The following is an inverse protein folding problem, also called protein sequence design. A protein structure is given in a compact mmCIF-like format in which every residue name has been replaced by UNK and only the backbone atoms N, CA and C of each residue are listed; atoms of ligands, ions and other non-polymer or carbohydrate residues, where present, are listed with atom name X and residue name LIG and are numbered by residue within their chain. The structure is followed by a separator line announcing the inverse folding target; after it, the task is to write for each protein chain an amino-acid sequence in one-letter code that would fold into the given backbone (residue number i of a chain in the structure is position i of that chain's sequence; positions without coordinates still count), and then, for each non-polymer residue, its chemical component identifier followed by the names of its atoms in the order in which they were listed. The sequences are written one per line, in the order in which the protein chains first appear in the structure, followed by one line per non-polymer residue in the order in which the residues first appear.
data_IF_573886953037
#
_entry.id   IF_573886953037
#
_cell.length_a   1.000
_cell.length_b   1.000
_cell.length_c   1.000
_cell.angle_alpha   90.00
_cell.angle_beta   90.00
_cell.angle_gamma   90.00
#
_symmetry.space_group_name_H-M   'P 1'
#
loop_
_entity.id
_entity.type
_entity.pdbx_description
1 polymer ?
#
# COMPACT_ATOMS: atom_id res chain seq x y z
N UNK A 1 2.44 9.30 7.10
CA UNK A 1 1.81 8.90 5.39
C UNK A 1 3.22 8.44 4.67
N UNK A 2 4.49 9.00 4.96
CA UNK A 2 5.33 8.89 3.86
C UNK A 2 6.37 7.44 4.56
N UNK A 3 6.04 7.75 5.98
CA UNK A 3 6.70 6.27 6.20
C UNK A 3 6.01 4.85 5.48
N UNK A 4 4.35 4.87 5.94
CA UNK A 4 3.65 4.09 5.05
C UNK A 4 4.13 3.51 3.91
N UNK A 5 4.28 4.48 2.80
CA UNK A 5 4.50 4.73 1.36
C UNK A 5 5.38 4.24 0.94
N UNK A 6 6.80 4.54 1.69
CA UNK A 6 7.95 3.92 1.81
C UNK A 6 8.06 2.54 2.37
N UNK A 7 7.34 1.66 3.00
CA UNK A 7 6.95 0.29 4.07
C UNK A 7 6.32 -0.33 2.73
N UNK A 8 5.48 0.42 1.90
CA UNK A 8 4.85 -0.05 0.92
C UNK A 8 5.79 -0.93 -0.39
N UNK A 9 6.67 0.45 -1.07
CA UNK A 9 7.12 0.67 -1.92
C UNK A 9 8.40 -0.22 -1.98
N UNK A 10 8.77 -0.26 -0.20
CA UNK A 10 10.22 -1.06 -0.25
C UNK A 10 9.71 -2.95 -0.08
N UNK A 11 8.51 -2.92 0.34
CA UNK A 11 7.91 -4.62 0.28
C UNK A 11 7.98 -4.92 -0.87
N UNK A 12 7.47 -4.05 -1.59
CA UNK A 12 7.42 -4.63 -3.44
C UNK A 12 8.26 -4.26 -4.37
N UNK A 13 9.22 -4.10 -3.75
CA UNK A 13 10.17 -3.38 -4.82
C UNK A 13 10.73 -4.54 -5.67
N UNK A 14 10.54 -5.25 -5.93
CA UNK A 14 10.66 -6.83 -6.85
C UNK A 14 9.92 -6.39 -7.56
N UNK A 15 8.40 -5.93 -7.69
CA UNK A 15 7.49 -6.23 -8.70
C UNK A 15 7.61 -5.29 -9.82
N UNK A 16 8.28 -4.78 -9.87
CA UNK A 16 9.06 -3.13 -10.94
C UNK A 16 10.09 -3.88 -11.45
N UNK A 17 10.29 -3.81 -13.03
CA UNK A 17 11.48 -4.21 -13.25
C UNK A 17 12.03 -2.85 -13.69
N UNK A 18 13.59 -2.99 -14.01
CA UNK A 18 14.37 -1.81 -14.56
C UNK A 18 13.66 -1.12 -15.35
N UNK A 19 13.69 0.41 -15.52
CA UNK A 19 13.12 1.15 -16.20
C UNK A 19 11.50 1.08 -15.69
N UNK A 20 11.08 0.65 -15.37
CA UNK A 20 9.85 0.87 -15.10
C UNK A 20 8.98 1.68 -13.77
N UNK A 21 7.91 2.53 -13.84
CA UNK A 21 7.35 2.84 -12.93
C UNK A 21 6.72 2.11 -12.23
N UNK A 22 7.31 2.17 -10.61
CA UNK A 22 6.11 1.74 -9.28
C UNK A 22 5.53 2.63 -8.28
N UNK A 23 4.20 2.44 -8.00
CA UNK A 23 3.99 3.66 -7.68
C UNK A 23 2.62 2.59 -6.85
N UNK A 24 2.34 3.59 -5.48
CA UNK A 24 1.15 2.75 -4.69
C UNK A 24 0.47 3.93 -4.54
N UNK A 25 -0.63 3.44 -3.61
CA UNK A 25 -1.90 4.39 -3.02
C UNK A 25 -2.25 3.38 -2.08
N UNK A 26 -2.98 3.90 -0.89
CA UNK A 26 -3.55 3.70 0.50
C UNK A 26 -4.81 4.12 0.77
N UNK A 27 -5.54 3.70 1.43
CA UNK A 27 -6.60 3.98 2.33
C UNK A 27 -6.38 3.71 3.54
N UNK A 28 -5.98 4.20 5.04
CA UNK A 28 -6.43 3.91 6.02
C UNK A 28 -7.62 3.90 6.97
N UNK A 29 -7.79 2.54 7.05
CA UNK A 29 -9.39 1.93 7.84
C UNK A 29 -9.00 2.02 8.88
N UNK A 30 -8.71 1.69 10.08
CA UNK A 30 -8.11 1.96 11.31
C UNK A 30 -6.64 2.00 11.65
N UNK A 31 -6.37 2.95 12.77
CA UNK A 31 -5.21 2.85 13.83
C UNK A 31 -5.17 2.60 14.65
N UNK A 32 -4.41 1.48 15.60
CA UNK A 32 -4.26 1.17 16.89
C UNK A 32 -2.95 1.47 17.47
N UNK A 33 -3.05 0.89 18.81
CA UNK A 33 -1.81 1.91 19.20
C UNK A 33 -1.49 3.41 20.09
N UNK A 34 -2.13 3.96 19.23
CA UNK A 34 -1.90 5.39 19.58
C UNK A 34 -1.42 6.12 20.45
N UNK A 35 -0.48 7.05 20.89
CA UNK A 35 0.26 7.14 21.65
C UNK A 35 1.08 5.97 22.16
N UNK A 36 1.42 4.99 22.44
CA UNK A 36 1.82 3.52 22.64
C UNK A 36 3.39 3.68 21.92
N UNK A 37 4.04 2.99 22.36
CA UNK A 37 5.33 2.79 21.35
C UNK A 37 5.33 1.95 20.44
N UNK A 38 4.22 1.52 19.74
CA UNK A 38 4.10 0.41 18.65
C UNK A 38 2.46 1.16 18.01
N UNK A 39 2.26 1.42 16.36
CA UNK A 39 1.52 1.77 16.43
C UNK A 39 1.17 0.90 14.91
N UNK A 40 -0.28 -0.25 14.81
CA UNK A 40 -0.13 -0.44 13.93
C UNK A 40 -1.98 0.15 12.90
N UNK A 41 -1.22 0.09 11.65
CA UNK A 41 -2.40 0.50 10.72
C UNK A 41 -2.59 -0.56 9.55
N UNK A 42 -4.06 -0.37 9.17
CA UNK A 42 -4.95 -1.24 8.93
C UNK A 42 -5.73 -0.59 7.70
N UNK A 43 -4.72 -1.25 6.69
CA UNK A 43 -5.46 -0.41 5.28
C UNK A 43 -5.68 -1.00 4.11
N UNK A 44 -6.50 -0.66 3.09
CA UNK A 44 -6.14 -1.74 1.88
C UNK A 44 -5.04 -0.97 1.18
N UNK A 45 -4.13 -1.41 0.37
CA UNK A 45 -2.80 -0.85 -0.68
C UNK A 45 -3.19 -1.33 -2.53
N UNK A 46 -3.07 -0.39 -2.87
CA UNK A 46 -3.15 -1.18 -4.15
C UNK A 46 -1.58 -0.61 -4.90
N UNK A 47 -1.03 -1.17 -5.33
CA UNK A 47 0.19 -0.81 -6.04
C UNK A 47 0.69 -1.23 -7.51
N UNK A 48 0.94 -0.61 -8.15
CA UNK A 48 1.24 -0.98 -9.66
C UNK A 48 2.74 -0.46 -10.18
N UNK A 49 3.14 -1.23 -11.01
CA UNK A 49 4.19 -1.04 -11.82
C UNK A 49 3.37 -1.08 -13.34
N UNK A 50 3.72 0.59 -14.31
CA UNK A 50 4.01 0.98 -15.62
C UNK A 50 5.67 0.45 -16.37
N UNK A 51 4.90 0.14 -17.38
CA UNK A 51 6.30 0.65 -18.20
C UNK A 51 5.91 2.00 -18.97
N UNK A 52 6.72 2.63 -19.59
CA UNK A 52 6.96 3.80 -20.35
C UNK A 52 7.60 3.10 -21.91
N UNK A 53 6.52 3.80 -22.92
CA UNK A 53 7.20 3.67 -24.20
C UNK A 53 6.59 5.05 -24.90
N UNK A 54 7.94 5.81 -24.77
CA UNK A 54 7.68 7.78 -25.33
C UNK A 54 6.43 8.38 -24.47
N UNK A 55 5.19 8.84 -24.71
CA UNK A 55 4.12 9.21 -24.30
C UNK A 55 3.19 8.35 -23.14
N UNK A 56 3.47 7.01 -23.64
CA UNK A 56 2.81 5.84 -23.53
C UNK A 56 2.82 5.20 -22.16
N UNK A 57 1.84 5.06 -21.28
CA UNK A 57 1.69 4.38 -19.90
C UNK A 57 1.03 3.22 -19.99
N UNK A 58 1.62 2.22 -19.89
CA UNK A 58 1.23 0.89 -19.73
C UNK A 58 1.36 0.04 -18.29
N UNK A 59 0.08 -0.61 -18.30
CA UNK A 59 0.16 -1.03 -16.37
C UNK A 59 0.65 -2.79 -16.74
N UNK A 60 1.80 -2.74 -16.55
CA UNK A 60 2.55 -4.41 -15.97
C UNK A 60 1.73 -5.14 -15.05
N UNK A 61 2.03 -5.13 -14.15
CA UNK A 61 1.60 -5.11 -12.84
C UNK A 61 0.51 -4.79 -11.78
N UNK A 62 0.46 -5.72 -10.71
CA UNK A 62 -0.29 -4.90 -9.79
C UNK A 62 -0.78 -5.59 -8.78
N UNK A 63 -1.30 -5.22 -7.50
CA UNK A 63 -1.55 -5.94 -6.69
C UNK A 63 -2.75 -4.88 -5.68
N UNK A 64 -3.81 -5.47 -5.23
CA UNK A 64 -4.74 -5.00 -4.28
C UNK A 64 -4.97 -5.81 -3.50
N UNK A 65 -4.66 -5.21 -2.01
CA UNK A 65 -4.30 -6.40 -1.04
C UNK A 65 -4.90 -5.64 0.29
N UNK A 66 -5.62 -6.10 0.98
CA UNK A 66 -5.60 -5.59 2.44
C UNK A 66 -3.98 -6.19 3.42
N UNK A 67 -3.70 -4.68 3.81
CA UNK A 67 -2.62 -4.99 4.78
C UNK A 67 -2.74 -4.62 6.31
N UNK A 68 -1.68 -5.21 6.93
CA UNK A 68 -1.88 -4.25 8.16
C UNK A 68 0.12 -3.83 8.82
N UNK A 69 0.31 -2.89 8.82
CA UNK A 69 1.70 -2.39 8.98
C UNK A 69 1.86 -1.98 10.63
N UNK A 70 3.32 -2.63 11.40
CA UNK A 70 3.36 -1.88 12.51
C UNK A 70 4.61 -1.48 12.25
N UNK A 71 4.64 -0.48 13.17
CA UNK A 71 5.38 0.90 13.34
C UNK A 71 6.29 0.86 14.80
N UNK A 72 7.61 0.63 15.50
CA UNK A 72 8.02 1.03 16.58
C UNK A 72 8.20 2.50 16.51
N UNK A 73 7.88 3.13 17.26
CA UNK A 73 7.73 4.57 17.49
C UNK A 73 8.56 5.17 18.32
N UNK A 74 9.95 5.90 18.05
CA UNK A 74 10.98 5.98 19.18
C UNK A 74 10.23 7.47 19.86
N UNK A 75 11.15 8.10 21.17
CA UNK A 75 11.06 8.82 22.09
C UNK A 75 11.21 10.17 21.29
N UNK A 76 11.76 10.43 19.98
CA UNK A 76 12.06 11.20 18.95
C UNK A 76 11.13 11.61 17.38
N UNK A 77 9.52 10.50 17.78
CA UNK A 77 8.83 10.51 17.06
C UNK A 77 9.03 9.98 15.87
N UNK A 78 10.18 9.06 15.65
CA UNK A 78 11.01 8.62 14.19
C UNK A 78 9.95 7.10 14.67
N UNK A 79 9.27 6.73 13.00
CA UNK A 79 8.79 5.13 12.79
C UNK A 79 9.42 4.13 12.19
N UNK A 80 9.97 3.06 13.02
CA UNK A 80 10.64 2.07 12.43
C UNK A 80 9.54 0.98 12.08
N UNK A 81 10.15 0.17 10.72
CA UNK A 81 9.18 -0.93 10.52
C UNK A 81 9.50 -2.11 11.09
N UNK A 82 8.45 -2.62 11.80
CA UNK A 82 8.53 -4.32 12.39
C UNK A 82 7.64 -5.48 12.12
N UNK A 83 6.82 -5.08 11.69
CA UNK A 83 6.23 -6.37 10.93
C UNK A 83 5.29 -5.44 9.50
N UNK A 84 5.54 -6.17 8.34
CA UNK A 84 4.62 -5.97 7.42
C UNK A 84 3.08 -7.13 6.91
N UNK A 85 2.23 -7.24 6.96
CA UNK A 85 1.58 -8.56 6.65
C UNK A 85 0.38 -8.24 5.46
N UNK A 86 0.19 -9.54 5.32
CA UNK A 86 -0.33 -9.84 4.31
C UNK A 86 -1.13 -10.93 4.06
N UNK A 87 -2.90 -10.96 3.70
CA UNK A 87 -3.16 -12.21 4.06
C UNK A 87 -2.63 -13.29 3.01
N UNK A 88 -2.75 -14.55 3.09
CA UNK A 88 -2.68 -15.98 2.35
C UNK A 88 -3.50 -15.90 1.60
N UNK A 89 -3.24 -16.07 0.20
CA UNK A 89 -4.35 -16.14 -0.94
C UNK A 89 -5.28 -17.16 -0.52
N UNK A 90 -4.63 -18.91 0.19
CA UNK A 90 -5.84 -19.67 0.20
C UNK A 90 -6.46 -19.37 1.61
N UNK A 91 -6.54 -18.50 2.30
CA UNK A 91 -7.32 -17.87 3.43
C UNK A 91 -7.51 -16.76 3.70
N UNK A 92 -7.78 -16.21 2.50
CA UNK A 92 -7.66 -14.60 2.40
C UNK A 92 -9.03 -14.03 3.38
N UNK A 93 -10.16 -14.59 3.35
CA UNK A 93 -11.31 -13.69 4.33
C UNK A 93 -10.61 -13.93 5.83
N UNK A 94 -10.45 -15.27 6.17
CA UNK A 94 -10.29 -15.46 7.31
C UNK A 94 -9.57 -15.27 7.67
N UNK A 95 -8.07 -14.52 7.34
CA UNK A 95 -6.72 -14.46 7.70
C UNK A 95 -7.18 -12.58 8.17
N UNK A 96 -7.61 -11.97 6.84
CA UNK A 96 -8.15 -10.83 7.22
C UNK A 96 -9.53 -10.53 8.48
N UNK A 97 -10.12 -11.51 9.02
CA UNK A 97 -10.76 -11.87 9.78
C UNK A 97 -10.10 -12.05 11.49
N UNK A 98 -9.19 -12.86 11.29
CA UNK A 98 -8.65 -12.88 12.68
C UNK A 98 -7.18 -11.95 13.19
N UNK A 99 -6.91 -10.77 11.77
CA UNK A 99 -6.03 -9.62 11.59
C UNK A 99 -6.42 -8.75 12.08
N UNK A 100 -7.48 -8.47 11.63
CA UNK A 100 -7.94 -7.23 11.69
C UNK A 100 -9.01 -6.59 12.70
N UNK A 101 -8.88 -5.37 13.39
CA UNK A 101 -10.50 -5.61 14.00
C UNK A 101 -11.76 -5.95 13.20
N UNK A 102 -13.00 -5.77 13.88
CA UNK A 102 -14.07 -6.21 13.35
C UNK A 102 -14.78 -5.12 11.90
N UNK A 103 -14.48 -3.78 12.34
CA UNK A 103 -14.97 -2.85 11.42
C UNK A 103 -14.05 -2.74 10.45
N UNK A 104 -12.89 -2.91 10.79
CA UNK A 104 -11.94 -2.53 9.94
C UNK A 104 -11.71 -3.83 8.27
N UNK A 105 -11.95 -4.89 9.52
CA UNK A 105 -12.33 -6.20 8.68
C UNK A 105 -13.36 -6.23 6.99
N UNK A 106 -14.64 -5.94 7.97
CA UNK A 106 -15.74 -5.45 6.97
C UNK A 106 -15.39 -4.72 5.92
N UNK A 107 -14.82 -3.28 6.55
CA UNK A 107 -14.33 -2.55 5.12
C UNK A 107 -13.20 -2.71 4.31
N UNK A 108 -12.19 -4.08 4.83
CA UNK A 108 -11.65 -4.56 3.96
C UNK A 108 -12.14 -5.82 3.10
N UNK A 109 -12.61 -5.91 3.13
CA UNK A 109 -13.71 -7.36 2.76
C UNK A 109 -14.43 -6.56 1.64
N UNK A 110 -14.76 -5.26 1.55
CA UNK A 110 -15.53 -4.24 1.04
C UNK A 110 -15.39 -3.26 0.06
N UNK A 111 -14.06 -3.83 -0.42
CA UNK A 111 -12.96 -3.39 -1.36
C UNK A 111 -13.21 -2.93 -2.35
N UNK A 112 -14.39 -3.03 -3.05
CA UNK A 112 -14.69 -2.08 -4.59
C UNK A 112 -14.98 -0.82 -4.01
N UNK A 113 -15.73 -0.12 -2.70
CA UNK A 113 -15.59 1.16 -2.45
C UNK A 113 -14.54 1.83 -2.61
N UNK A 114 -13.41 1.30 -2.66
CA UNK A 114 -12.23 2.13 -2.38
C UNK A 114 -11.33 1.97 -4.14
N UNK A 115 -11.14 1.08 -4.67
CA UNK A 115 -10.59 0.54 -5.49
C UNK A 115 -10.33 2.07 -7.06
N UNK A 116 -11.72 2.54 -7.44
CA UNK A 116 -11.75 3.56 -8.54
C UNK A 116 -11.09 4.89 -7.77
N UNK A 117 -11.02 5.22 -6.65
CA UNK A 117 -10.05 6.68 -5.84
C UNK A 117 -8.35 6.08 -5.96
N UNK A 118 -8.61 4.59 -5.42
CA UNK A 118 -7.07 4.29 -5.08
C UNK A 118 -6.31 3.77 -6.51
N UNK A 119 -6.93 3.34 -7.85
CA UNK A 119 -6.37 3.86 -9.31
C UNK A 119 -6.57 4.70 -9.86
N UNK A 120 -7.15 5.51 -9.63
CA UNK A 120 -6.74 7.21 -9.49
C UNK A 120 -5.52 8.01 -8.98
N UNK A 121 -5.20 7.32 -8.47
CA UNK A 121 -4.15 7.95 -7.37
C UNK A 121 -2.94 7.78 -7.84
N UNK A 122 -2.71 5.95 -8.04
CA UNK A 122 -1.80 5.22 -8.72
C UNK A 122 -1.53 6.27 -10.38
N UNK A 123 -2.59 6.44 -11.45
CA UNK A 123 -2.35 6.76 -12.57
C UNK A 123 -2.01 8.24 -12.64
N UNK A 124 -2.63 9.06 -11.35
CA UNK A 124 -1.87 10.63 -11.54
C UNK A 124 0.00 10.15 -10.53
N UNK A 125 -0.24 9.27 -9.92
CA UNK A 125 1.39 9.38 -9.34
C UNK A 125 2.51 8.76 -10.17
N UNK A 126 1.63 7.29 -11.54
CA UNK A 126 2.68 7.38 -12.28
C UNK A 126 2.76 8.66 -13.62
N UNK A 127 1.84 8.67 -14.14
CA UNK A 127 2.01 10.20 -15.01
C UNK A 127 2.76 11.57 -14.47
N UNK A 128 2.96 11.41 -13.01
CA UNK A 128 4.26 12.64 -12.26
C UNK A 128 4.97 11.79 -12.52
N UNK A 129 5.83 10.51 -12.22
CA UNK A 129 6.74 9.81 -12.39
C UNK A 129 7.21 10.02 -13.84
N UNK A 130 6.44 9.77 -14.65
CA UNK A 130 6.93 10.14 -16.16
C UNK A 130 6.97 10.95 -16.70
N UNK A 131 6.51 12.30 -16.40
CA UNK A 131 7.14 13.73 -16.80
C UNK A 131 8.08 14.24 -16.10
N UNK A 132 8.86 13.41 -14.55
CA UNK A 132 10.15 13.81 -14.05
C UNK A 132 10.91 13.31 -14.86
N UNK A 133 10.80 12.02 -15.45
CA UNK A 133 11.74 11.10 -16.09
C UNK A 133 11.94 11.85 -17.67
N UNK A 134 11.07 12.44 -18.17
CA UNK A 134 11.44 12.83 -19.54
C UNK A 134 12.08 14.32 -19.29
N UNK A 135 12.12 14.98 -18.16
CA UNK A 135 12.88 16.07 -18.28
C UNK A 135 14.43 15.92 -17.88
#
# INVERSE_FOLDING_TARGET
DAAISKAILDYHADIAQDGQIHVESHVILQKDGFGAEKITVYLLVLQEAYSVDGETLTEESGSYVPTAITFAVSASGEYTLEEYWEPSDGSYSDDIRAKFPADAADEALNDQAYIDDLKAACDQKALDARSAVAN
#
